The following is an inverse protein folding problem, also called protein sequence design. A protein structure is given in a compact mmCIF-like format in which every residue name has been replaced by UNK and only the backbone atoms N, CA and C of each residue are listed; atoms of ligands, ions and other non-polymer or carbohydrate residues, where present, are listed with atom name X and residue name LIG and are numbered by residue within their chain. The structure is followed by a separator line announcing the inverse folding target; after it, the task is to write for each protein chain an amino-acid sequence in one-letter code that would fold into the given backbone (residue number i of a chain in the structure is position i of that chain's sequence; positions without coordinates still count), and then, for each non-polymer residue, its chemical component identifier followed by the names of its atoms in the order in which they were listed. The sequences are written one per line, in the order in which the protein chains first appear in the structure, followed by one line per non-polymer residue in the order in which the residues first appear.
data_IF_199464548067
#
_entry.id   IF_199464548067
#
_cell.length_a   1.000
_cell.length_b   1.000
_cell.length_c   1.000
_cell.angle_alpha   90.00
_cell.angle_beta   90.00
_cell.angle_gamma   90.00
#
_symmetry.space_group_name_H-M   'P 1'
#
loop_
_entity.id
_entity.type
_entity.pdbx_description
1 polymer ?
#
# COMPACT_ATOMS: atom_id res chain seq x y z
N UNK A 1 -13.48 20.65 -0.66
CA UNK A 1 -12.31 20.62 0.13
C UNK A 1 -12.42 18.88 0.20
N UNK A 2 -11.07 18.80 -0.62
CA UNK A 2 -10.77 17.13 -1.06
C UNK A 2 -9.73 16.48 0.42
N UNK A 3 -10.41 16.07 1.36
CA UNK A 3 -9.42 15.61 2.79
C UNK A 3 -8.27 14.58 2.33
N UNK A 4 -6.94 15.54 2.19
CA UNK A 4 -5.77 14.79 1.57
C UNK A 4 -5.13 13.77 2.26
N UNK A 5 -5.73 13.72 3.70
CA UNK A 5 -5.69 12.26 4.79
C UNK A 5 -6.09 10.96 4.36
N UNK A 6 -7.56 11.35 3.66
CA UNK A 6 -8.19 9.84 3.12
C UNK A 6 -7.67 9.42 2.24
N UNK A 7 -7.69 8.33 1.95
CA UNK A 7 -7.03 7.47 0.91
C UNK A 7 -8.38 6.87 0.21
N UNK A 8 -8.95 7.73 -0.63
CA UNK A 8 -10.06 6.87 -1.59
C UNK A 8 -9.39 5.36 -2.07
N UNK A 9 -10.41 4.38 -2.49
CA UNK A 9 -10.47 3.17 -3.23
C UNK A 9 -9.54 3.22 -4.47
N UNK A 10 -9.81 4.36 -5.48
CA UNK A 10 -8.69 4.46 -6.59
C UNK A 10 -7.41 4.70 -6.04
N UNK A 11 -7.27 5.49 -5.10
CA UNK A 11 -5.72 5.90 -4.72
C UNK A 11 -5.31 4.70 -3.97
N UNK A 12 -5.61 4.04 -2.90
CA UNK A 12 -5.37 2.58 -3.04
C UNK A 12 -4.93 1.56 -4.08
N UNK A 13 -6.19 1.26 -4.80
CA UNK A 13 -5.74 0.60 -6.11
C UNK A 13 -4.42 1.00 -7.00
N UNK A 14 -4.37 2.43 -7.31
CA UNK A 14 -3.10 2.91 -8.12
C UNK A 14 -2.29 2.90 -6.89
N UNK A 15 -2.13 3.03 -5.61
CA UNK A 15 -0.86 2.87 -5.19
C UNK A 15 -0.28 1.63 -4.89
N UNK A 16 -1.26 0.52 -4.94
CA UNK A 16 -1.01 -1.13 -5.12
C UNK A 16 -0.13 -1.08 -6.37
N UNK A 17 -1.24 -0.97 -7.33
CA UNK A 17 -0.29 -1.40 -8.86
C UNK A 17 1.04 -0.43 -8.64
N UNK A 18 1.15 0.67 -8.16
CA UNK A 18 2.54 1.73 -8.51
C UNK A 18 3.71 0.76 -7.17
N UNK A 19 3.12 -0.13 -5.97
CA UNK A 19 3.92 -0.70 -5.26
C UNK A 19 4.69 -1.88 -5.94
N UNK A 20 3.49 -2.66 -6.59
CA UNK A 20 4.10 -3.97 -7.13
C UNK A 20 4.73 -3.60 -8.65
N UNK A 21 4.57 -2.32 -9.08
CA UNK A 21 5.40 -2.13 -10.04
C UNK A 21 6.78 -1.43 -9.68
N UNK A 22 7.19 -0.50 -8.93
CA UNK A 22 7.95 0.09 -8.27
C UNK A 22 8.51 -0.32 -6.88
N UNK A 23 8.01 -1.24 -6.48
CA UNK A 23 8.51 -1.85 -4.91
C UNK A 23 8.29 -0.51 -4.29
N UNK A 24 9.86 -0.43 -3.29
CA UNK A 24 9.50 0.80 -2.57
C UNK A 24 9.79 2.19 -2.93
N UNK A 25 9.77 2.33 -4.18
CA UNK A 25 10.45 3.75 -4.41
C UNK A 25 9.20 4.17 -4.53
N UNK A 26 9.14 4.93 -2.98
CA UNK A 26 8.27 6.10 -2.29
C UNK A 26 8.07 7.04 -3.32
N UNK A 27 9.54 8.08 -3.61
CA UNK A 27 9.22 9.27 -3.88
C UNK A 27 9.07 9.00 -5.27
N UNK A 28 9.27 7.94 -5.98
CA UNK A 28 8.61 8.06 -7.45
C UNK A 28 7.06 7.82 -7.20
N UNK A 29 6.31 6.54 -6.46
CA UNK A 29 4.74 7.21 -5.94
C UNK A 29 3.94 7.91 -5.58
N UNK A 30 4.92 8.78 -4.49
CA UNK A 30 4.82 10.03 -4.28
C UNK A 30 4.59 11.19 -5.05
N UNK A 31 5.14 11.59 -6.24
CA UNK A 31 5.27 12.72 -7.11
C UNK A 31 3.53 11.78 -8.10
N UNK A 32 3.97 10.64 -8.69
CA UNK A 32 2.75 10.06 -9.11
C UNK A 32 1.11 10.07 -8.52
N UNK A 33 1.08 9.86 -7.69
CA UNK A 33 -0.06 10.39 -6.78
C UNK A 33 -0.07 11.78 -6.00
N UNK A 34 0.41 12.55 -6.46
CA UNK A 34 0.17 13.91 -5.61
C UNK A 34 0.71 13.86 -4.47
N UNK A 35 1.08 12.91 -3.58
CA UNK A 35 1.27 12.50 -1.98
C UNK A 35 2.17 13.15 -1.86
N UNK A 36 2.59 13.04 -0.68
CA UNK A 36 4.21 13.17 -0.04
C UNK A 36 4.87 11.84 0.27
N UNK A 37 5.75 11.94 0.49
CA UNK A 37 6.62 11.00 0.92
C UNK A 37 6.38 9.85 1.81
N UNK A 38 6.45 11.19 2.97
CA UNK A 38 5.72 11.00 4.27
C UNK A 38 4.52 9.94 4.47
N UNK A 39 3.22 10.34 3.54
CA UNK A 39 2.48 9.91 3.34
C UNK A 39 2.14 8.51 2.72
N UNK A 40 2.86 8.42 1.72
CA UNK A 40 3.19 7.14 0.87
C UNK A 40 3.85 6.16 1.62
N UNK A 41 4.85 6.53 2.15
CA UNK A 41 5.51 5.58 3.76
C UNK A 41 5.00 4.90 4.37
N UNK A 42 4.15 5.92 5.60
CA UNK A 42 3.01 5.81 6.47
C UNK A 42 2.03 4.85 5.87
N UNK A 43 1.52 5.10 4.77
CA UNK A 43 0.40 4.27 4.45
C UNK A 43 1.25 2.53 3.69
N UNK A 44 1.84 2.57 3.35
CA UNK A 44 2.90 1.39 3.07
C UNK A 44 3.03 0.17 4.83
N UNK A 45 3.59 1.19 5.57
CA UNK A 45 3.76 0.74 6.77
C UNK A 45 2.46 0.49 7.45
N UNK A 46 1.35 0.85 7.43
CA UNK A 46 0.15 0.97 8.15
C UNK A 46 -0.55 -0.28 7.67
N UNK A 47 -0.42 -0.65 6.42
CA UNK A 47 -1.18 -1.41 5.22
C UNK A 47 -0.36 -3.17 5.43
N UNK A 48 1.12 -2.63 5.60
CA UNK A 48 2.30 -4.06 5.66
C UNK A 48 1.82 -4.60 7.52
N UNK A 49 1.52 -3.61 8.36
CA UNK A 49 1.24 -4.13 9.73
C UNK A 49 0.10 -4.39 10.17
N UNK A 50 -1.25 -4.15 8.91
CA UNK A 50 -2.24 -4.89 8.88
C UNK A 50 -2.47 -6.00 8.25
N UNK A 51 -1.53 -6.49 7.82
CA UNK A 51 -0.98 -7.53 6.74
C UNK A 51 -0.67 -9.25 7.80
N UNK A 52 0.80 -8.33 8.19
CA UNK A 52 0.76 -8.76 9.57
C UNK A 52 -0.20 -8.55 10.42
N UNK A 53 0.07 -8.99 11.77
CA UNK A 53 -1.26 -9.15 12.84
C UNK A 53 -2.77 -9.88 12.19
N UNK A 54 -2.82 -9.59 10.79
CA UNK A 54 -4.07 -10.05 10.17
C UNK A 54 -3.74 -11.40 9.17
N UNK A 55 -2.50 -12.12 10.01
CA UNK A 55 -2.06 -13.84 9.15
C UNK A 55 -3.80 -14.10 9.31
N UNK A 56 -4.58 -14.60 9.99
CA UNK A 56 -5.60 -14.84 10.37
C UNK A 56 -6.64 -14.20 9.90
N UNK A 57 -6.97 -13.45 9.66
CA UNK A 57 -8.89 -12.25 9.88
C UNK A 57 -8.33 -10.90 8.80
N UNK A 58 -7.59 -11.17 8.00
CA UNK A 58 -6.94 -9.91 6.90
C UNK A 58 -7.61 -10.12 5.39
N UNK A 59 -7.95 -11.46 5.43
CA UNK A 59 -8.13 -11.61 3.83
C UNK A 59 -9.63 -11.20 3.11
N UNK A 60 -10.62 -10.50 4.44
CA UNK A 60 -11.66 -10.22 3.52
C UNK A 60 -12.23 -9.19 3.92
N UNK A 61 -11.28 -7.96 3.87
CA UNK A 61 -11.76 -6.66 4.12
C UNK A 61 -10.83 -6.08 2.52
N UNK A 62 -9.64 -6.62 2.13
CA UNK A 62 -8.86 -5.82 1.22
C UNK A 62 -9.36 -6.99 0.04
N UNK A 63 -10.09 -6.31 -1.46
CA UNK A 63 -10.36 -7.33 -2.45
C UNK A 63 -9.37 -8.35 -3.10
N UNK A 64 -9.31 -9.47 -3.14
CA UNK A 64 -8.63 -10.71 -3.01
C UNK A 64 -6.98 -10.28 -4.19
N UNK A 65 -7.45 -9.59 -5.27
CA UNK A 65 -5.76 -9.02 -6.27
C UNK A 65 -5.03 -9.01 -5.09
N UNK A 66 -5.14 -8.10 -4.28
CA UNK A 66 -3.88 -7.49 -2.99
C UNK A 66 -3.53 -8.01 -2.21
N UNK A 67 -3.87 -9.59 -1.63
CA UNK A 67 -3.51 -10.68 -1.03
C UNK A 67 -2.10 -10.95 -1.75
N UNK A 68 -1.92 -11.22 -2.92
CA UNK A 68 -0.32 -11.06 -3.57
C UNK A 68 0.61 -9.87 -3.15
N UNK A 69 0.27 -9.24 -3.01
CA UNK A 69 1.04 -7.98 -3.28
C UNK A 69 1.41 -7.14 -1.83
N UNK A 70 1.45 -7.67 -0.71
CA UNK A 70 1.18 -7.26 0.58
C UNK A 70 2.43 -8.55 1.60
N UNK A 71 2.80 -9.34 0.25
CA UNK A 71 4.24 -10.95 0.98
C UNK A 71 5.14 -10.50 0.16
N UNK A 72 5.92 -8.72 0.24
CA UNK A 72 7.67 -8.84 -0.50
C UNK A 72 8.32 -8.58 0.52
N UNK A 73 7.64 -9.95 1.93
CA UNK A 73 8.63 -9.29 2.76
C UNK A 73 9.08 -11.39 3.06
N UNK A 74 8.54 -12.23 2.10
CA UNK A 74 9.13 -13.20 2.19
C UNK A 74 10.19 -13.57 1.40
N UNK A 75 11.19 -13.81 1.52
CA UNK A 75 12.70 -14.15 0.70
C UNK A 75 13.26 -13.16 0.34
N UNK A 76 14.72 -12.51 0.77
CA UNK A 76 15.92 -13.96 0.64
C UNK A 76 16.76 -13.15 1.49
N UNK A 77 16.89 -13.95 2.95
CA UNK A 77 18.41 -14.45 3.49
C UNK A 77 18.33 -15.17 4.53
#
# INVERSE_FOLDING_TARGET
MTNPRRWSETEKDQFLHLIHVYQKDFQYIAQRMGKTYTQVRSHFYNVNQKAKTSRQASMSRYPQKYIRLIVFDVDFE
#
